data_IF_456339639598
#
_entry.id   IF_456339639598
#
_cell.length_a   1.000
_cell.length_b   1.000
_cell.length_c   1.000
_cell.angle_alpha   90.00
_cell.angle_beta   90.00
_cell.angle_gamma   90.00
#
_symmetry.space_group_name_H-M   'P 1'
#
loop_
_entity.id
_entity.type
_entity.pdbx_description
1 polymer ?
#
# COMPACT_ATOMS: atom_id res chain seq x y z
N UNK A 1 -11.55 -26.57 5.03
CA UNK A 1 -12.08 -25.34 4.76
C UNK A 1 -12.66 -25.08 3.04
N UNK A 2 -13.90 -24.69 3.30
CA UNK A 2 -14.45 -24.74 1.66
C UNK A 2 -13.88 -23.93 0.81
N UNK A 3 -14.19 -24.06 -0.36
CA UNK A 3 -13.50 -23.16 -1.59
C UNK A 3 -13.64 -21.89 -1.03
N UNK A 4 -15.04 -21.64 -0.60
CA UNK A 4 -15.52 -20.38 -0.25
C UNK A 4 -14.99 -19.77 0.60
N UNK A 5 -15.07 -20.48 1.84
CA UNK A 5 -13.95 -20.14 2.66
C UNK A 5 -12.62 -19.28 2.77
N UNK A 6 -12.07 -20.15 1.40
CA UNK A 6 -10.94 -19.98 0.98
C UNK A 6 -11.04 -18.54 -0.10
N UNK A 7 -11.83 -18.31 -0.61
CA UNK A 7 -11.56 -17.07 -1.66
C UNK A 7 -11.96 -15.90 -0.88
N UNK A 8 -12.88 -16.08 0.18
CA UNK A 8 -12.85 -14.74 1.29
C UNK A 8 -11.91 -14.46 2.19
N UNK A 9 -10.78 -15.18 1.99
CA UNK A 9 -9.86 -15.21 3.00
C UNK A 9 -8.60 -14.14 2.13
N UNK A 10 -8.74 -14.78 0.59
CA UNK A 10 -7.98 -14.34 -0.52
C UNK A 10 -8.27 -12.83 -0.54
N UNK A 11 -9.35 -12.42 -1.02
CA UNK A 11 -10.50 -11.22 -1.36
C UNK A 11 -9.94 -10.41 -0.27
N UNK A 12 -10.02 -11.03 1.44
CA UNK A 12 -9.51 -9.63 2.05
C UNK A 12 -7.71 -9.48 1.90
N UNK A 13 -7.10 -10.64 2.18
CA UNK A 13 -5.98 -10.16 1.88
C UNK A 13 -5.50 -9.00 0.70
N UNK A 14 -5.86 -9.24 -0.48
CA UNK A 14 -6.00 -8.26 -1.75
C UNK A 14 -6.47 -7.08 -1.68
N UNK A 15 -7.40 -6.49 -0.48
CA UNK A 15 -8.35 -5.79 0.27
C UNK A 15 -6.97 -5.17 1.16
N UNK A 16 -6.30 -5.73 1.85
CA UNK A 16 -5.92 -5.16 2.22
C UNK A 16 -3.79 -5.17 1.86
N UNK A 17 -3.45 -5.78 1.20
CA UNK A 17 -2.70 -5.53 0.25
C UNK A 17 -2.52 -4.14 -0.63
N UNK A 18 -4.20 -4.10 -1.04
CA UNK A 18 -4.11 -2.72 -1.78
C UNK A 18 -4.05 -1.49 -0.93
N UNK A 19 -4.70 -1.79 0.03
CA UNK A 19 -4.56 -0.29 1.12
C UNK A 19 -3.57 -0.45 1.53
N UNK A 20 -2.32 -1.39 1.86
CA UNK A 20 -1.14 -1.00 2.18
C UNK A 20 0.21 -0.71 1.19
N UNK A 21 -0.29 -0.86 -0.26
CA UNK A 21 0.17 -0.69 -1.68
C UNK A 21 0.09 1.17 -1.52
N UNK A 22 -1.25 1.56 -0.95
CA UNK A 22 -1.67 2.63 -1.31
C UNK A 22 -1.11 4.00 -0.36
N UNK A 23 -0.65 3.23 0.96
CA UNK A 23 -0.14 4.11 1.96
C UNK A 23 1.30 4.19 1.33
N UNK A 24 2.13 2.65 1.14
CA UNK A 24 3.10 3.35 0.80
C UNK A 24 3.41 3.84 -0.28
N UNK A 25 2.68 3.74 -1.57
CA UNK A 25 2.75 4.80 -2.27
C UNK A 25 2.73 6.73 -1.87
N UNK A 26 1.61 6.59 -1.08
CA UNK A 26 1.65 8.17 -0.44
C UNK A 26 3.06 8.44 0.47
N UNK A 27 3.22 7.60 0.63
CA UNK A 27 4.38 7.77 2.06
C UNK A 27 5.45 7.82 1.29
N UNK A 28 5.77 7.03 -0.06
CA UNK A 28 7.08 7.46 -0.41
C UNK A 28 7.35 8.58 -1.69
N UNK A 29 5.88 9.35 -2.03
CA UNK A 29 5.33 10.17 -2.55
C UNK A 29 6.17 11.45 -1.50
N UNK A 30 6.02 11.39 -0.51
CA UNK A 30 6.02 12.84 0.63
C UNK A 30 7.74 12.58 0.90
N UNK A 31 8.27 11.63 1.23
CA UNK A 31 9.68 11.14 1.37
C UNK A 31 10.39 11.73 -0.08
N UNK A 32 10.01 11.37 -1.05
CA UNK A 32 10.73 11.95 -2.30
C UNK A 32 10.64 13.51 -2.31
N UNK A 33 9.58 14.22 -2.42
CA UNK A 33 9.28 15.37 -2.15
C UNK A 33 10.03 16.26 -0.88
N UNK A 34 10.21 15.48 0.03
CA UNK A 34 11.08 15.96 1.13
C UNK A 34 12.78 16.12 0.71
N UNK A 35 13.00 15.30 -0.39
CA UNK A 35 14.38 14.92 -0.11
C UNK A 35 14.66 16.07 -1.52
N UNK A 36 13.41 15.90 -2.42
CA UNK A 36 13.62 17.34 -2.93
C UNK A 36 13.97 18.97 -2.64
N UNK A 37 13.00 19.00 -1.49
CA UNK A 37 13.08 20.33 -0.76
C UNK A 37 14.06 20.39 -0.19
N UNK A 38 14.92 19.24 0.00
CA UNK A 38 16.52 19.63 1.05
C UNK A 38 17.63 20.10 -0.35
N UNK A 39 16.79 19.55 -0.97
CA UNK A 39 18.02 19.60 -2.30
C UNK A 39 18.21 21.33 -2.89
N UNK A 40 16.82 21.71 -3.00
CA UNK A 40 16.25 22.84 -3.87
C UNK A 40 17.23 23.77 -2.93
N UNK A 41 17.94 23.96 -1.44
CA UNK A 41 18.51 24.58 -0.68
C UNK A 41 19.57 25.20 -1.55
#
# INVERSE_FOLDING_TARGET
TSERERVTELEREVRELKRTNEILKTASAFFAQAALDRRTK
#
